data_IF_576346306716
#
_entry.id   IF_576346306716
#
_cell.length_a   1.000
_cell.length_b   1.000
_cell.length_c   1.000
_cell.angle_alpha   90.00
_cell.angle_beta   90.00
_cell.angle_gamma   90.00
#
_symmetry.space_group_name_H-M   'P 1'
#
loop_
_entity.id
_entity.type
_entity.pdbx_description
1 polymer ?
#
# COMPACT_ATOMS: atom_id res chain seq x y z
N UNK A 1 -5.52 27.31 18.09
CA UNK A 1 -6.15 25.34 17.43
C UNK A 1 -5.40 24.24 18.13
N UNK A 2 -6.56 23.22 18.55
CA UNK A 2 -5.98 22.04 19.65
C UNK A 2 -5.15 21.19 19.09
N UNK A 3 -3.97 20.74 19.82
CA UNK A 3 -2.97 19.97 18.99
C UNK A 3 -3.91 18.85 18.47
N UNK A 4 -4.53 18.02 19.69
CA UNK A 4 -5.40 17.05 18.90
C UNK A 4 -6.58 16.79 17.62
N UNK A 5 -7.30 18.38 17.25
CA UNK A 5 -7.42 18.62 16.26
C UNK A 5 -7.07 18.60 15.09
N UNK A 6 -5.47 18.93 15.20
CA UNK A 6 -4.08 18.78 14.55
C UNK A 6 -3.70 17.57 14.23
N UNK A 7 -3.87 16.92 15.25
CA UNK A 7 -3.42 15.42 14.33
C UNK A 7 -4.56 14.76 13.85
N UNK A 8 -6.20 14.91 14.23
CA UNK A 8 -7.31 14.52 13.25
C UNK A 8 -6.81 15.17 11.90
N UNK A 9 -6.74 16.37 11.37
CA UNK A 9 -6.79 16.83 10.08
C UNK A 9 -5.48 16.07 8.94
N UNK A 10 -4.11 15.97 9.67
CA UNK A 10 -3.18 15.28 9.58
C UNK A 10 -3.37 14.07 8.82
N UNK A 11 -3.92 13.42 10.28
CA UNK A 11 -4.77 11.64 9.96
C UNK A 11 -5.29 12.08 8.82
N UNK A 12 -6.27 12.57 8.63
CA UNK A 12 -7.40 12.96 7.40
C UNK A 12 -7.02 12.99 6.08
N UNK A 13 -6.31 13.94 6.32
CA UNK A 13 -5.03 14.44 4.92
C UNK A 13 -4.32 13.01 4.33
N UNK A 14 -3.60 12.02 5.58
CA UNK A 14 -3.09 10.94 5.11
C UNK A 14 -3.25 9.85 4.47
N UNK A 15 -4.81 9.40 5.34
CA UNK A 15 -5.70 8.33 4.59
C UNK A 15 -6.32 8.85 3.42
N UNK A 16 -6.55 9.99 2.95
CA UNK A 16 -7.20 10.62 2.11
C UNK A 16 -5.93 10.13 0.27
N UNK A 17 -4.68 10.53 1.14
CA UNK A 17 -3.97 10.23 0.00
C UNK A 17 -3.73 8.99 -0.13
N UNK A 18 -3.74 8.16 0.52
CA UNK A 18 -3.71 6.46 0.92
C UNK A 18 -4.27 6.15 0.27
N UNK A 19 -5.64 6.50 0.41
CA UNK A 19 -6.63 6.04 -0.87
C UNK A 19 -6.22 6.33 -2.36
N UNK A 20 -5.91 7.56 -2.38
CA UNK A 20 -5.83 7.97 -3.96
C UNK A 20 -4.72 7.04 -4.83
N UNK A 21 -3.65 6.77 -3.65
CA UNK A 21 -2.57 6.21 -4.13
C UNK A 21 -3.11 4.65 -4.17
N UNK A 22 -3.75 4.05 -3.12
CA UNK A 22 -4.41 3.03 -3.28
C UNK A 22 -4.92 2.41 -4.84
N UNK A 23 -6.24 3.79 -4.85
CA UNK A 23 -6.69 3.89 -6.90
C UNK A 23 -6.19 3.50 -7.40
N UNK A 24 -4.53 4.27 -7.87
CA UNK A 24 -4.10 4.33 -8.98
C UNK A 24 -3.22 3.15 -8.92
N UNK A 25 -2.94 2.47 -7.53
CA UNK A 25 -1.97 1.21 -7.96
C UNK A 25 -3.14 0.24 -8.35
N UNK A 26 -4.48 -0.04 -8.02
CA UNK A 26 -5.42 -0.71 -8.43
C UNK A 26 -5.42 -0.77 -10.22
N UNK A 27 -5.83 0.30 -10.74
CA UNK A 27 -5.74 0.85 -11.68
C UNK A 27 -4.40 0.13 -12.59
N UNK A 28 -2.87 0.31 -11.87
CA UNK A 28 -1.99 -0.37 -12.41
C UNK A 28 -1.92 -1.57 -12.68
N UNK A 29 -2.18 -2.39 -11.53
CA UNK A 29 -2.49 -3.61 -11.46
C UNK A 29 -3.90 -4.23 -12.60
N UNK A 30 -4.66 -3.89 -12.51
CA UNK A 30 -5.51 -4.37 -13.51
C UNK A 30 -5.14 -4.29 -14.98
N UNK A 31 -4.11 -3.35 -15.46
CA UNK A 31 -3.50 -2.80 -16.70
C UNK A 31 -2.91 -4.07 -17.40
N UNK A 32 -2.61 -4.28 -18.71
CA UNK A 32 -1.92 -5.24 -19.02
C UNK A 32 -0.28 -4.66 -19.34
N UNK A 33 -0.19 -3.88 -19.11
CA UNK A 33 0.98 -3.33 -19.11
C UNK A 33 1.85 -3.72 -17.90
N UNK A 34 2.70 -4.28 -18.20
CA UNK A 34 4.11 -4.61 -16.74
C UNK A 34 4.84 -3.83 -16.93
N UNK A 35 4.96 -3.07 -16.42
CA UNK A 35 5.98 -1.90 -15.66
C UNK A 35 6.33 -2.06 -14.08
N UNK A 36 7.46 -2.93 -14.24
CA UNK A 36 7.71 -3.50 -13.20
C UNK A 36 8.08 -2.42 -12.21
N UNK A 37 8.75 -1.48 -12.89
CA UNK A 37 9.60 -0.43 -12.06
C UNK A 37 8.88 1.01 -11.01
N UNK A 38 7.43 1.30 -11.94
CA UNK A 38 6.21 1.81 -11.70
C UNK A 38 5.29 1.29 -10.30
N UNK A 39 5.70 -0.56 -10.64
CA UNK A 39 4.89 -1.24 -9.38
C UNK A 39 5.60 -0.87 -8.10
N UNK A 40 7.03 -1.11 -8.76
CA UNK A 40 7.85 -0.96 -6.75
C UNK A 40 7.96 0.63 -6.51
N UNK A 41 7.64 1.44 -7.35
CA UNK A 41 7.83 3.12 -6.81
C UNK A 41 6.67 3.47 -6.18
N UNK A 42 5.13 2.56 -6.29
CA UNK A 42 3.97 2.44 -5.86
C UNK A 42 4.00 1.88 -4.71
N UNK A 43 4.94 0.60 -4.19
CA UNK A 43 5.01 -0.06 -3.05
C UNK A 43 6.18 0.71 -2.08
N UNK A 44 6.92 1.33 -2.72
CA UNK A 44 7.82 2.02 -1.81
C UNK A 44 6.95 3.73 -1.45
N UNK A 45 5.94 4.28 -1.68
CA UNK A 45 5.56 5.55 -1.44
C UNK A 45 4.07 5.02 -0.64
N UNK A 46 3.34 3.59 -0.94
CA UNK A 46 2.36 3.38 -0.01
C UNK A 46 3.27 2.60 1.25
N UNK A 47 4.44 2.10 1.60
CA UNK A 47 5.24 1.84 2.31
C UNK A 47 5.34 3.18 3.70
N UNK A 48 6.06 4.39 3.32
CA UNK A 48 6.65 5.52 3.20
C UNK A 48 5.24 5.83 4.16
N UNK A 49 4.01 6.46 2.98
CA UNK A 49 2.37 6.71 4.03
C UNK A 49 2.26 5.64 4.96
N UNK A 50 2.16 4.54 4.67
CA UNK A 50 2.06 3.41 6.18
C UNK A 50 2.16 4.00 7.23
N UNK A 51 4.28 4.08 7.30
CA UNK A 51 4.68 4.91 8.41
C UNK A 51 4.33 6.19 8.87
N UNK A 52 3.92 7.05 7.78
CA UNK A 52 3.73 8.14 8.63
C UNK A 52 2.60 8.16 8.89
N UNK A 53 1.27 7.43 8.60
CA UNK A 53 0.14 7.06 9.31
C UNK A 53 0.41 6.65 10.84
N UNK A 54 1.01 5.18 10.95
CA UNK A 54 1.19 5.27 12.08
C UNK A 54 1.77 5.75 13.23
N UNK A 55 2.42 6.45 12.62
CA UNK A 55 3.14 7.75 14.22
C UNK A 55 1.82 8.43 14.47
N UNK A 56 1.12 9.45 13.44
CA UNK A 56 -0.02 9.84 13.80
C UNK A 56 -0.94 9.10 14.35
N UNK A 57 -1.16 8.19 14.27
CA UNK A 57 -1.97 6.52 14.60
C UNK A 57 -1.56 6.99 16.68
N UNK A 58 -0.63 6.83 16.81
CA UNK A 58 0.07 6.78 17.72
C UNK A 58 0.02 7.76 18.80
N UNK A 59 0.20 9.04 17.93
CA UNK A 59 0.52 10.33 18.59
C UNK A 59 -1.15 10.59 19.52
N UNK A 60 -2.00 10.08 18.29
CA UNK A 60 -3.69 10.30 18.91
C UNK A 60 -3.83 9.26 19.68
N UNK A 61 -3.80 8.04 19.71
CA UNK A 61 -3.94 7.10 20.39
C UNK A 61 -3.64 7.73 22.17
N UNK A 62 -2.26 8.02 21.70
CA UNK A 62 -1.73 8.97 23.29
C UNK A 62 -2.45 10.06 24.26
N UNK A 63 -3.06 10.40 23.31
CA UNK A 63 -3.87 12.02 23.19
C UNK A 63 -5.29 11.83 23.99
N UNK A 64 -5.75 10.41 23.53
CA UNK A 64 -7.24 10.19 24.13
C UNK A 64 -7.33 9.89 25.55
N UNK A 65 -8.01 10.20 26.13
CA UNK A 65 -8.86 9.99 27.33
C UNK A 65 -9.80 9.15 27.54
N UNK A 66 -11.17 9.69 26.72
CA UNK A 66 -12.33 8.72 26.12
C UNK A 66 -12.01 7.54 25.91
N UNK A 67 -12.53 6.28 26.74
CA UNK A 67 -12.26 4.91 26.07
C UNK A 67 -13.18 5.02 24.91
N UNK A 68 -14.52 5.25 24.97
CA UNK A 68 -15.60 4.99 23.68
C UNK A 68 -14.85 5.92 22.45
N UNK A 69 -14.13 6.64 22.77
CA UNK A 69 -13.74 7.88 21.85
C UNK A 69 -12.06 6.79 21.36
N UNK A 70 -11.54 6.52 21.99
CA UNK A 70 -10.15 5.57 21.37
C UNK A 70 -11.12 4.31 21.12
N UNK A 71 -12.08 3.32 21.38
CA UNK A 71 -12.81 2.03 20.25
C UNK A 71 -12.95 2.46 19.08
N UNK A 72 -13.30 3.39 18.68
CA UNK A 72 -13.80 4.19 17.98
C UNK A 72 -12.51 4.31 16.61
N UNK A 73 -11.44 5.12 17.28
CA UNK A 73 -10.24 5.57 16.67
C UNK A 73 -9.71 4.37 16.38
N UNK A 74 -9.29 3.41 17.46
CA UNK A 74 -8.36 1.96 16.93
C UNK A 74 -9.35 1.35 16.05
N UNK A 75 -10.59 0.57 15.86
CA UNK A 75 -11.28 0.71 14.94
C UNK A 75 -10.76 1.35 13.43
N UNK A 76 -11.09 2.19 13.11
CA UNK A 76 -10.95 3.03 12.23
C UNK A 76 -9.23 2.82 11.99
N UNK A 77 -8.42 3.06 12.63
CA UNK A 77 -7.21 2.30 11.93
C UNK A 77 -6.36 1.13 11.93
N UNK A 78 -7.51 -0.10 12.02
CA UNK A 78 -7.26 -1.04 11.43
C UNK A 78 -7.84 -1.05 10.61
N UNK A 79 -9.27 -0.66 10.15
CA UNK A 79 -9.77 -0.83 9.00
C UNK A 79 -8.53 -0.22 7.80
N UNK A 80 -7.79 0.85 8.03
CA UNK A 80 -7.21 1.53 6.98
C UNK A 80 -5.53 0.54 7.20
N UNK A 81 -5.08 -0.32 7.91
CA UNK A 81 -4.13 -1.30 8.20
C UNK A 81 -4.04 -2.10 7.28
N UNK A 82 -5.72 -3.07 7.26
CA UNK A 82 -6.10 -3.93 6.55
C UNK A 82 -6.08 -3.66 4.56
N UNK A 83 -6.74 -2.65 4.91
CA UNK A 83 -6.67 -1.96 3.28
C UNK A 83 -5.22 -1.85 2.80
N UNK A 84 -4.19 -1.54 3.30
CA UNK A 84 -2.93 -0.78 2.72
C UNK A 84 -2.05 -2.38 3.16
N UNK A 85 -2.63 -3.59 3.78
CA UNK A 85 -2.09 -4.75 3.99
C UNK A 85 -2.44 -5.67 2.06
N UNK A 86 -3.59 -5.62 2.40
CA UNK A 86 -4.44 -6.17 1.15
C UNK A 86 -3.56 -5.57 -0.37
N UNK A 87 -3.83 -4.01 0.13
CA UNK A 87 -3.18 -3.37 -1.55
C UNK A 87 -1.17 -3.84 -2.19
N UNK A 88 -0.81 -4.00 -0.42
CA UNK A 88 1.05 -4.70 -0.37
C UNK A 88 1.07 -6.17 -0.89
N UNK A 89 -0.22 -6.88 -0.23
CA UNK A 89 -0.35 -8.42 -1.01
C UNK A 89 -0.37 -8.18 -2.68
N UNK A 90 -1.42 -7.26 -2.68
CA UNK A 90 -1.61 -7.87 -4.72
C UNK A 90 -0.41 -7.18 -4.83
N UNK A 91 0.03 -6.14 -4.53
CA UNK A 91 1.89 -5.78 -5.62
C UNK A 91 2.74 -6.77 -5.64
N UNK A 92 2.78 -7.45 -4.27
CA UNK A 92 3.62 -8.20 -4.10
C UNK A 92 3.46 -9.47 -5.20
N UNK A 93 2.16 -9.87 -5.17
CA UNK A 93 1.63 -11.20 -5.91
C UNK A 93 2.00 -10.64 -7.63
N UNK A 94 1.41 -9.25 -7.90
CA UNK A 94 1.40 -9.03 -9.13
C UNK A 94 3.42 -9.20 -9.93
N UNK A 95 4.13 -8.67 -9.06
CA UNK A 95 5.54 -8.46 -9.00
C UNK A 95 6.17 -10.52 -9.17
N UNK A 96 5.40 -11.27 -8.56
CA UNK A 96 5.89 -12.61 -8.51
C UNK A 96 5.44 -13.51 -9.58
N UNK A 97 3.72 -12.57 -10.59
CA UNK A 97 3.60 -12.82 -11.68
C UNK A 97 4.69 -12.36 -12.74
N UNK A 98 5.02 -11.53 -12.62
CA UNK A 98 6.15 -10.97 -13.83
C UNK A 98 7.29 -11.87 -14.04
N UNK A 99 7.83 -11.64 -12.35
CA UNK A 99 9.05 -12.32 -12.59
C UNK A 99 8.63 -13.81 -13.17
N UNK A 100 7.90 -14.55 -12.67
CA UNK A 100 7.27 -16.38 -13.34
C UNK A 100 7.34 -16.28 -14.83
N UNK A 101 6.90 -15.06 -15.71
CA UNK A 101 6.51 -15.34 -16.77
C UNK A 101 8.13 -14.73 -17.41
N UNK A 102 8.83 -14.12 -17.17
CA UNK A 102 9.99 -13.92 -17.51
C UNK A 102 10.68 -14.85 -17.30
N UNK A 103 10.97 -15.58 -16.33
CA UNK A 103 11.95 -17.06 -15.90
C UNK A 103 10.95 -17.67 -17.35
N UNK A 104 10.00 -18.26 -17.79
CA UNK A 104 9.84 -18.95 -18.42
C UNK A 104 9.49 -18.75 -19.90
N UNK A 105 10.18 -17.56 -20.40
CA UNK A 105 10.38 -16.70 -21.20
C UNK A 105 11.43 -17.02 -21.90
N UNK A 106 12.30 -17.14 -20.92
CA UNK A 106 14.09 -17.18 -21.49
C UNK A 106 14.09 -18.93 -21.26
N UNK A 107 13.72 -20.03 -20.43
CA UNK A 107 13.94 -21.36 -20.49
C UNK A 107 13.04 -21.66 -21.92
N UNK A 108 11.61 -21.26 -22.87
CA UNK A 108 11.53 -21.44 -23.53
C UNK A 108 12.12 -21.05 -25.18
N UNK A 109 13.44 -19.85 -24.88
CA UNK A 109 14.11 -18.92 -26.06
C UNK A 109 15.45 -20.31 -26.24
N UNK A 110 15.58 -20.78 -24.98
CA UNK A 110 16.83 -21.82 -25.32
C UNK A 110 16.28 -23.27 -25.43
N UNK A 111 15.69 -23.36 -25.15
CA UNK A 111 14.80 -24.94 -25.90
C UNK A 111 14.62 -24.73 -27.56
N UNK A 112 14.33 -23.18 -27.86
CA UNK A 112 14.33 -23.12 -29.50
C UNK A 112 15.59 -23.40 -30.22
N UNK A 113 16.32 -22.19 -29.44
CA UNK A 113 18.08 -22.15 -29.99
C UNK A 113 18.95 -23.48 -29.88
N UNK A 114 18.37 -24.18 -29.04
CA UNK A 114 19.11 -25.98 -28.90
C UNK A 114 18.57 -26.36 -30.43
N UNK A 115 17.55 -26.57 -31.10
CA UNK A 115 16.84 -27.14 -32.39
C UNK A 115 17.28 -26.43 -33.58
N UNK A 116 18.14 -25.64 -33.51
CA UNK A 116 18.98 -25.07 -34.78
C UNK A 116 20.07 -25.69 -35.19
#
# INVERSE_FOLDING_TARGET
MNTFENLKAKRSALRGSITKLIEKTKLILDSSVEDTDEILELLEHIIKKESDLNIVNSEIEIAITDPTVFDNELKTSEDYSDKITSIKFQIKKRIKTINALDNSAVEKRDLLSLHV
#
